data_IF_865796129386
#
_entry.id   IF_865796129386
#
_cell.length_a   1.000
_cell.length_b   1.000
_cell.length_c   1.000
_cell.angle_alpha   90.00
_cell.angle_beta   90.00
_cell.angle_gamma   90.00
#
_symmetry.space_group_name_H-M   'P 1'
#
loop_
_entity.id
_entity.type
_entity.pdbx_description
1 polymer ?
#
# COMPACT_ATOMS: atom_id res chain seq x y z
N UNK A 1 39.70 7.40 13.08
CA UNK A 1 38.76 7.55 13.81
C UNK A 1 39.15 7.92 15.75
N UNK A 2 38.53 8.85 15.82
CA UNK A 2 38.75 9.32 17.17
C UNK A 2 38.17 8.93 18.40
N UNK A 3 38.08 8.72 19.50
CA UNK A 3 37.92 8.04 20.94
C UNK A 3 36.74 8.57 21.08
N UNK A 4 35.87 9.76 20.52
CA UNK A 4 34.62 10.19 21.19
C UNK A 4 33.76 9.70 19.30
N UNK A 5 34.02 9.26 18.43
CA UNK A 5 33.25 8.56 17.50
C UNK A 5 33.24 7.73 17.47
N UNK A 6 34.35 7.15 18.31
CA UNK A 6 33.57 5.71 18.74
C UNK A 6 32.68 4.97 19.82
N UNK A 7 32.79 6.22 20.30
CA UNK A 7 31.87 6.33 21.74
C UNK A 7 30.04 6.52 21.45
N UNK A 8 30.29 7.34 20.71
CA UNK A 8 28.76 8.08 19.99
C UNK A 8 28.39 7.14 18.77
N UNK A 9 28.84 5.99 18.27
CA UNK A 9 29.15 5.23 17.09
C UNK A 9 28.02 4.03 18.41
N UNK A 10 28.74 3.46 19.33
CA UNK A 10 28.30 2.74 20.18
C UNK A 10 27.15 2.76 21.03
N UNK A 11 26.90 4.24 21.02
CA UNK A 11 25.63 4.86 21.74
C UNK A 11 24.91 4.47 20.76
N UNK A 12 24.52 4.71 19.53
CA UNK A 12 24.15 4.87 18.48
C UNK A 12 23.82 3.57 18.13
N UNK A 13 24.70 2.59 17.75
CA UNK A 13 23.99 1.23 18.12
C UNK A 13 22.98 0.62 19.14
N UNK A 14 23.61 0.72 20.20
CA UNK A 14 22.79 0.50 21.36
C UNK A 14 21.13 0.92 21.66
N UNK A 15 20.83 2.15 20.79
CA UNK A 15 19.74 3.40 21.08
C UNK A 15 19.14 2.22 19.31
N UNK A 16 19.55 2.42 18.49
CA UNK A 16 19.11 1.12 17.39
C UNK A 16 18.77 -0.08 17.64
N UNK A 17 20.01 -0.78 18.74
CA UNK A 17 19.14 -1.98 19.28
C UNK A 17 18.01 -2.00 19.76
N UNK A 18 17.99 -0.84 20.80
CA UNK A 18 16.90 -0.43 21.59
C UNK A 18 15.22 -0.36 20.94
N UNK A 19 15.85 0.13 19.95
CA UNK A 19 14.22 0.79 18.96
C UNK A 19 14.10 -1.17 18.19
N UNK A 20 14.98 -1.79 17.73
CA UNK A 20 14.49 -2.88 17.18
C UNK A 20 13.73 -3.72 17.92
N UNK A 21 14.33 -4.01 19.67
CA UNK A 21 13.68 -4.76 20.21
C UNK A 21 12.18 -4.19 20.06
N UNK A 22 11.93 -3.39 20.61
CA UNK A 22 10.77 -1.99 20.89
C UNK A 22 9.92 -2.76 19.58
N UNK A 23 10.27 -2.51 18.32
CA UNK A 23 9.81 -2.93 16.87
C UNK A 23 9.01 -3.79 17.14
N UNK A 24 9.80 -5.01 17.30
CA UNK A 24 9.88 -6.55 17.82
C UNK A 24 8.69 -6.76 18.74
N UNK A 25 8.52 -6.18 19.83
CA UNK A 25 7.64 -6.13 20.76
C UNK A 25 6.08 -5.87 20.17
N UNK A 26 6.33 -4.53 19.86
CA UNK A 26 5.23 -3.57 19.43
C UNK A 26 4.72 -5.21 17.98
N UNK A 27 5.28 -5.88 16.87
CA UNK A 27 4.81 -6.50 16.30
C UNK A 27 4.66 -7.53 16.64
N UNK A 28 4.72 -8.24 17.99
CA UNK A 28 4.20 -9.33 18.63
C UNK A 28 2.85 -9.25 19.19
N UNK A 29 2.77 -7.87 19.69
CA UNK A 29 1.80 -7.43 20.79
C UNK A 29 0.59 -7.44 19.40
N UNK A 30 0.60 -6.94 17.84
CA UNK A 30 -0.05 -6.76 16.91
C UNK A 30 -0.61 -7.88 16.23
N UNK A 31 0.07 -8.68 16.86
CA UNK A 31 -0.29 -10.52 16.33
C UNK A 31 -1.71 -11.00 16.92
N UNK A 32 -1.54 -10.21 17.97
CA UNK A 32 -3.00 -10.52 19.10
C UNK A 32 -4.14 -9.86 18.80
N UNK A 33 -3.76 -8.87 18.32
CA UNK A 33 -4.72 -7.82 18.44
C UNK A 33 -5.41 -7.45 17.07
N UNK A 34 -6.17 -8.11 16.00
CA UNK A 34 -6.15 -8.01 14.47
C UNK A 34 -7.15 -6.64 14.58
N UNK A 35 -7.61 -5.80 15.10
CA UNK A 35 -8.28 -4.30 15.19
C UNK A 35 -7.33 -3.47 14.67
N UNK A 36 -6.24 -3.68 15.73
CA UNK A 36 -4.97 -2.32 15.77
C UNK A 36 -4.29 -3.35 14.46
N UNK A 37 -4.34 -4.23 14.20
CA UNK A 37 -3.28 -4.36 12.90
C UNK A 37 -4.10 -3.80 11.31
N UNK A 38 -5.06 -4.16 11.54
CA UNK A 38 -5.73 -3.19 10.36
C UNK A 38 -5.32 -2.07 10.21
N UNK A 39 -5.48 -1.03 11.50
CA UNK A 39 -4.97 -0.03 10.94
C UNK A 39 -3.51 0.21 11.49
N UNK A 40 -3.25 -0.38 11.89
CA UNK A 40 -1.69 0.16 11.85
C UNK A 40 -1.10 -0.57 10.44
N UNK A 41 -1.66 -1.91 9.72
CA UNK A 41 -1.17 -2.54 8.09
C UNK A 41 -1.20 -1.38 7.54
N UNK A 42 -2.20 -0.43 7.40
CA UNK A 42 -2.52 0.80 6.48
C UNK A 42 -1.43 1.93 6.62
N UNK A 43 -0.93 2.11 7.66
CA UNK A 43 0.50 3.04 7.74
C UNK A 43 1.12 2.38 7.24
N UNK A 44 1.63 1.05 7.95
CA UNK A 44 3.07 0.00 7.86
C UNK A 44 3.08 0.14 6.18
N UNK A 45 1.66 -0.43 5.21
CA UNK A 45 1.75 -0.36 3.86
C UNK A 45 1.69 0.42 3.22
N UNK A 46 1.80 2.23 3.34
CA UNK A 46 2.31 3.52 2.95
C UNK A 46 3.81 3.34 3.03
N UNK A 47 4.79 3.05 4.62
CA UNK A 47 5.63 3.36 4.16
C UNK A 47 6.31 2.42 3.93
N UNK A 48 5.82 1.32 3.47
CA UNK A 48 6.67 -0.01 2.59
C UNK A 48 6.67 0.26 1.22
N UNK A 49 5.17 0.99 1.15
CA UNK A 49 5.11 1.62 -0.63
C UNK A 49 6.28 2.72 -0.86
N UNK A 50 6.07 3.59 -0.31
CA UNK A 50 7.26 4.74 -0.28
C UNK A 50 8.81 4.27 -0.04
N UNK A 51 8.93 3.22 0.69
CA UNK A 51 10.02 3.23 0.52
C UNK A 51 10.88 2.03 -0.12
N UNK A 52 9.39 1.15 -1.44
CA UNK A 52 9.76 0.88 -2.65
C UNK A 52 10.23 2.08 -3.73
N UNK A 53 9.30 2.66 -3.66
CA UNK A 53 9.50 4.06 -4.81
C UNK A 53 10.58 5.03 -4.30
N UNK A 54 11.26 4.54 -3.29
CA UNK A 54 12.68 5.30 -2.93
C UNK A 54 13.73 4.17 -3.76
N UNK A 55 13.42 2.83 -3.14
CA UNK A 55 14.58 2.29 -3.90
C UNK A 55 14.71 2.21 -5.75
N UNK A 56 13.42 1.98 -5.88
CA UNK A 56 12.86 2.10 -7.36
C UNK A 56 13.63 3.30 -8.00
N UNK A 57 13.71 4.49 -7.21
CA UNK A 57 14.57 5.27 -8.25
C UNK A 57 15.60 5.42 -7.58
N UNK A 58 16.12 5.04 -6.71
CA UNK A 58 17.83 4.53 -6.80
C UNK A 58 18.47 3.42 -7.31
N UNK A 59 17.52 3.13 -7.94
CA UNK A 59 17.88 1.50 -8.89
C UNK A 59 17.82 1.88 -10.32
N UNK A 60 17.48 3.26 -10.30
CA UNK A 60 17.63 3.57 -11.90
C UNK A 60 15.99 3.82 -12.42
N UNK A 61 15.05 3.04 -11.83
CA UNK A 61 13.78 2.62 -12.53
C UNK A 61 12.55 3.79 -12.32
N UNK A 62 11.47 3.73 -13.13
CA UNK A 62 10.93 5.03 -12.55
C UNK A 62 10.06 4.69 -11.48
N UNK A 63 10.34 5.44 -10.31
CA UNK A 63 9.58 4.87 -8.75
C UNK A 63 7.98 5.81 -9.10
N UNK A 64 8.16 7.10 -10.69
CA UNK A 64 6.70 7.50 -9.97
C UNK A 64 5.56 6.75 -10.69
N UNK A 65 5.89 5.94 -12.01
CA UNK A 65 5.19 4.81 -12.36
C UNK A 65 4.45 4.03 -10.80
N UNK A 66 5.38 3.47 -10.01
CA UNK A 66 5.06 3.12 -9.25
C UNK A 66 4.52 3.16 -8.19
N UNK A 67 4.34 4.68 -7.79
CA UNK A 67 3.75 5.89 -6.95
C UNK A 67 2.37 5.42 -7.75
N UNK A 68 1.95 6.03 -8.79
CA UNK A 68 0.85 5.92 -9.50
C UNK A 68 -0.05 4.60 -9.19
N UNK A 69 0.49 3.27 -9.47
CA UNK A 69 0.35 2.47 -9.54
C UNK A 69 -0.55 2.16 -7.69
N UNK A 70 0.21 2.25 -6.21
CA UNK A 70 0.04 2.54 -5.34
C UNK A 70 -1.28 3.14 -5.12
N UNK A 71 -1.47 4.44 -5.83
CA UNK A 71 -2.39 5.62 -5.53
C UNK A 71 -3.46 4.97 -6.04
N UNK A 72 -3.53 4.56 -7.59
CA UNK A 72 -4.44 3.46 -8.08
C UNK A 72 -5.18 2.51 -7.49
N UNK A 73 -4.30 1.62 -6.26
CA UNK A 73 -4.81 0.48 -5.99
C UNK A 73 -5.75 1.10 -4.51
N UNK A 74 -5.28 2.26 -3.81
CA UNK A 74 -6.15 2.71 -2.74
C UNK A 74 -7.44 3.57 -3.53
N UNK A 75 -7.28 3.97 -4.57
CA UNK A 75 -8.61 4.35 -5.25
C UNK A 75 -9.48 3.40 -5.44
N UNK A 76 -9.13 2.17 -5.92
CA UNK A 76 -9.99 0.95 -5.54
C UNK A 76 -10.47 0.30 -5.15
N UNK A 77 -9.79 0.36 -3.61
CA UNK A 77 -10.25 -0.11 -2.51
C UNK A 77 -11.72 0.99 -2.16
N UNK A 78 -11.14 2.31 -1.86
CA UNK A 78 -11.96 3.52 -1.45
C UNK A 78 -13.68 3.22 -2.49
N UNK A 79 -13.32 2.79 -4.13
CA UNK A 79 -14.55 2.64 -4.57
C UNK A 79 -15.43 1.32 -4.52
N UNK A 80 -14.61 0.17 -3.61
CA UNK A 80 -15.47 -0.85 -3.21
C UNK A 80 -16.52 -0.52 -2.10
N UNK A 81 -15.41 0.33 -1.11
CA UNK A 81 -15.77 0.47 -0.06
C UNK A 81 -17.58 1.18 -0.45
N UNK A 82 -17.08 2.21 -0.92
CA UNK A 82 -18.35 2.91 -1.39
C UNK A 82 -19.27 2.12 -2.49
N UNK A 83 -18.97 1.07 -3.02
CA UNK A 83 -20.21 0.42 -3.60
C UNK A 83 -20.63 -0.26 -2.77
N UNK A 84 -20.23 -0.59 -1.59
CA UNK A 84 -20.48 -1.95 -1.05
C UNK A 84 -21.31 -1.14 0.59
N UNK A 85 -21.44 0.08 1.03
CA UNK A 85 -21.95 1.03 1.57
C UNK A 85 -23.10 1.84 1.03
N UNK A 86 -22.75 1.98 0.18
CA UNK A 86 -23.86 2.52 -1.22
C UNK A 86 -25.38 1.48 -1.52
N UNK A 87 -24.99 0.26 -1.22
CA UNK A 87 -25.58 -1.17 -0.95
C UNK A 87 -26.14 -1.00 -2.71
N UNK A 88 -25.12 -0.70 -3.59
CA UNK A 88 -25.20 -1.12 -5.04
C UNK A 88 -26.21 -2.84 -5.16
N UNK A 89 -27.49 -2.74 -5.06
CA UNK A 89 -28.47 -4.13 -5.58
C UNK A 89 -27.27 -4.77 -6.65
N UNK A 90 -26.51 -4.27 -7.87
CA UNK A 90 -25.50 -5.57 -8.45
C UNK A 90 -24.96 -5.98 -8.19
N UNK A 91 -24.82 -7.16 -7.48
CA UNK A 91 -23.77 -8.03 -6.95
C UNK A 91 -22.99 -8.69 -8.14
N UNK A 92 -23.69 -8.26 -9.63
CA UNK A 92 -22.27 -9.01 -10.31
C UNK A 92 -21.52 -7.38 -10.47
N UNK A 93 -21.75 -6.21 -10.62
CA UNK A 93 -20.77 -4.90 -10.73
C UNK A 93 -19.84 -5.32 -9.86
N UNK A 94 -20.51 -5.05 -8.02
CA UNK A 94 -19.46 -4.91 -7.26
C UNK A 94 -18.24 -6.52 -6.93
N UNK A 95 -18.90 -7.90 -7.36
CA UNK A 95 -18.32 -8.71 -7.77
C UNK A 95 -16.80 -8.67 -8.98
N UNK A 96 -17.63 -8.01 -10.00
CA UNK A 96 -16.66 -7.69 -11.35
C UNK A 96 -15.73 -6.68 -10.72
N UNK A 97 -15.89 -5.96 -10.10
CA UNK A 97 -14.97 -4.75 -9.26
C UNK A 97 -14.05 -5.58 -8.41
N UNK A 98 -14.56 -6.38 -7.66
CA UNK A 98 -13.30 -7.03 -6.93
C UNK A 98 -12.53 -8.22 -7.61
N UNK A 99 -13.02 -8.61 -8.44
CA UNK A 99 -12.13 -9.36 -9.84
C UNK A 99 -11.07 -8.48 -10.03
N UNK A 100 -11.76 -7.60 -10.80
CA UNK A 100 -10.35 -6.51 -11.63
C UNK A 100 -9.19 -5.97 -10.45
N UNK A 101 -10.02 -5.60 -9.03
CA UNK A 101 -9.16 -5.21 -8.32
C UNK A 101 -7.81 -6.88 -7.91
N UNK A 102 -8.82 -7.28 -7.37
CA UNK A 102 -7.24 -9.18 -7.33
C UNK A 102 -6.99 -8.78 -8.70
N UNK A 103 -7.15 -8.97 -9.63
CA UNK A 103 -6.07 -9.30 -11.06
C UNK A 103 -5.22 -7.72 -10.95
N UNK A 104 -5.68 -6.62 -11.03
CA UNK A 104 -4.78 -5.55 -10.62
C UNK A 104 -3.67 -5.56 -9.62
N UNK A 105 -3.92 -6.20 -8.72
CA UNK A 105 -2.76 -6.36 -7.54
C UNK A 105 -1.74 -7.41 -7.90
N UNK A 106 -2.48 -8.06 -8.71
CA UNK A 106 -1.14 -9.50 -9.14
C UNK A 106 -0.39 -8.98 -10.28
N UNK A 107 -0.62 -7.98 -11.41
CA UNK A 107 0.28 -7.54 -12.15
C UNK A 107 1.51 -6.93 -11.71
N UNK A 108 2.53 -7.45 -13.12
CA UNK A 108 3.92 -7.11 -12.94
C UNK A 108 4.52 -5.94 -12.21
N UNK A 109 4.91 -4.86 -11.52
CA UNK A 109 5.40 -3.92 -11.08
C UNK A 109 6.33 -3.73 -11.66
N UNK A 110 7.20 -4.79 -13.40
CA UNK A 110 8.02 -3.94 -14.14
C UNK A 110 7.28 -3.80 -15.19
N UNK A 111 5.83 -3.99 -15.28
CA UNK A 111 5.18 -3.36 -17.09
C UNK A 111 3.92 -2.18 -16.52
N UNK A 112 4.26 -2.19 -15.20
CA UNK A 112 3.47 -0.66 -15.17
C UNK A 112 2.76 0.12 -16.03
N UNK A 113 3.81 0.35 -16.94
CA UNK A 113 3.47 1.36 -18.06
C UNK A 113 2.02 0.62 -19.28
N UNK A 114 2.51 -0.42 -19.57
CA UNK A 114 1.47 -1.49 -20.65
C UNK A 114 0.16 -1.41 -19.88
N UNK A 115 -0.26 -1.46 -18.53
CA UNK A 115 -1.34 -2.18 -18.23
C UNK A 115 -1.96 -0.49 -17.61
N UNK A 116 -1.57 0.63 -16.87
CA UNK A 116 -1.54 1.33 -16.11
C UNK A 116 -3.14 2.07 -16.73
N UNK A 117 -2.87 2.88 -17.49
CA UNK A 117 -3.93 3.41 -18.28
C UNK A 117 -4.97 2.69 -18.47
N UNK A 118 -5.53 0.97 -18.91
CA UNK A 118 -6.20 -0.10 -18.65
C UNK A 118 -6.84 0.39 -17.72
N UNK A 119 -6.14 -0.07 -16.63
CA UNK A 119 -7.00 0.25 -14.69
C UNK A 119 -7.25 1.70 -14.83
N UNK A 120 -6.70 2.74 -15.04
CA UNK A 120 -7.80 3.72 -15.15
C UNK A 120 -8.96 4.21 -15.98
N UNK A 121 -8.80 3.34 -16.81
CA UNK A 121 -10.20 3.45 -17.68
C UNK A 121 -11.23 3.00 -17.20
N UNK A 122 -10.87 1.01 -16.58
CA UNK A 122 -11.70 0.44 -15.87
C UNK A 122 -12.38 1.16 -14.81
N UNK A 123 -11.64 1.57 -13.79
CA UNK A 123 -11.67 2.82 -12.85
C UNK A 123 -12.63 3.60 -13.23
N UNK A 124 -12.53 4.58 -13.78
CA UNK A 124 -13.91 5.61 -14.60
C UNK A 124 -15.31 4.55 -14.90
N UNK A 125 -14.85 3.73 -15.18
CA UNK A 125 -16.37 3.07 -15.85
C UNK A 125 -17.16 2.75 -14.65
N UNK A 126 -15.98 1.92 -13.66
CA UNK A 126 -16.88 1.32 -12.23
C UNK A 126 -16.97 2.87 -11.34
N UNK A 127 -16.30 3.76 -11.55
CA UNK A 127 -16.75 4.73 -10.61
C UNK A 127 -17.94 5.82 -11.09
N UNK A 128 -18.17 5.93 -12.30
CA UNK A 128 -19.69 5.99 -13.47
C UNK A 128 -20.82 5.37 -12.80
N UNK A 129 -20.50 3.66 -12.36
CA UNK A 129 -21.08 2.97 -12.27
C UNK A 129 -22.18 2.92 -11.33
N UNK A 130 -21.04 3.01 -10.31
CA UNK A 130 -21.37 3.26 -9.02
C UNK A 130 -22.15 4.51 -8.10
N UNK A 131 -21.84 5.99 -8.74
CA UNK A 131 -22.56 6.81 -8.80
C UNK A 131 -24.07 6.15 -9.34
N UNK A 132 -24.45 5.69 -10.73
CA UNK A 132 -25.65 5.47 -11.13
C UNK A 132 -26.04 4.58 -10.11
N UNK A 133 -25.44 4.02 -9.19
CA UNK A 133 -26.42 3.02 -8.26
C UNK A 133 -27.08 3.60 -6.63
N UNK A 134 -27.20 4.90 -6.88
CA UNK A 134 -27.79 5.30 -5.75
C UNK A 134 -29.63 6.02 -6.34
#
# INVERSE_FOLDING_TARGET
MTREDRRNFIKNIFRLAIGVVLLVACFGYLKNHPAEQIALYSGLKTIIQKGEVLAYNVLGRDGNQLARKYDLENRYLELIHRAEEKGCKDTELVEALHQTYETFLQEDKKKISYYIAKYMILFSEYDSSVEECS
#
